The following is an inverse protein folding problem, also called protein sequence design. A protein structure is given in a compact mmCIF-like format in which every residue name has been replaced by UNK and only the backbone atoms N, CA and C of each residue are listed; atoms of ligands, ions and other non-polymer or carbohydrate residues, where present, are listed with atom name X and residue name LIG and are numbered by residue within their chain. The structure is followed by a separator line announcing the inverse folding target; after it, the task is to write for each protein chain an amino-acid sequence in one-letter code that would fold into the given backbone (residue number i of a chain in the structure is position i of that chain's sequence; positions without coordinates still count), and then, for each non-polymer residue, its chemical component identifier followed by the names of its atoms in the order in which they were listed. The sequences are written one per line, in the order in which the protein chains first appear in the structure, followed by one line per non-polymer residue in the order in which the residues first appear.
data_IF_800296501338
#
_entry.id   IF_800296501338
#
_cell.length_a   1.000
_cell.length_b   1.000
_cell.length_c   1.000
_cell.angle_alpha   90.00
_cell.angle_beta   90.00
_cell.angle_gamma   90.00
#
_symmetry.space_group_name_H-M   'P 1'
#
loop_
_entity.id
_entity.type
_entity.pdbx_description
1 polymer ?
#
# COMPACT_ATOMS: atom_id res chain seq x y z
N UNK A 1 -55.71 9.96 10.20
CA UNK A 1 -53.89 9.02 10.84
C UNK A 1 -53.81 7.96 10.42
N UNK A 2 -53.07 7.64 9.04
CA UNK A 2 -52.37 6.61 8.53
C UNK A 2 -50.82 6.89 8.46
N UNK A 3 -50.30 6.85 9.08
CA UNK A 3 -48.21 7.37 9.25
C UNK A 3 -47.73 6.19 8.04
N UNK A 4 -47.54 6.68 7.18
CA UNK A 4 -46.81 6.31 5.59
C UNK A 4 -45.47 6.15 5.99
N UNK A 5 -44.75 4.85 6.82
CA UNK A 5 -43.97 4.70 7.27
C UNK A 5 -42.86 4.92 5.97
N UNK A 6 -41.56 5.48 6.16
CA UNK A 6 -40.79 5.71 4.91
C UNK A 6 -39.80 4.31 5.36
N UNK A 7 -39.77 3.80 3.53
CA UNK A 7 -38.77 2.82 3.67
C UNK A 7 -37.74 3.70 3.43
N UNK A 8 -37.03 3.24 4.72
CA UNK A 8 -35.25 3.66 4.70
C UNK A 8 -34.71 2.60 4.09
N UNK A 9 -33.78 3.40 2.86
CA UNK A 9 -32.95 3.05 2.13
C UNK A 9 -31.96 2.15 2.11
N UNK A 10 -31.83 0.98 2.43
CA UNK A 10 -30.48 0.53 3.24
C UNK A 10 -30.38 0.02 1.96
N UNK A 11 -29.33 0.83 1.28
CA UNK A 11 -28.48 0.26 -0.21
C UNK A 11 -27.69 -0.83 0.52
N UNK A 12 -27.52 -1.72 0.28
CA UNK A 12 -26.63 -2.79 0.49
C UNK A 12 -26.17 -2.80 -1.29
N UNK A 13 -24.51 -2.23 -0.71
CA UNK A 13 -23.68 -2.11 -1.88
C UNK A 13 -23.60 -3.67 -2.42
N UNK A 14 -24.44 -3.67 -3.81
CA UNK A 14 -23.59 -5.12 -4.82
C UNK A 14 -22.13 -4.91 -4.66
N UNK A 15 -21.87 -6.17 -4.12
CA UNK A 15 -20.39 -6.63 -4.87
C UNK A 15 -20.24 -7.14 -6.24
N UNK A 16 -20.25 -5.76 -6.64
CA UNK A 16 -20.28 -6.52 -8.51
C UNK A 16 -18.69 -7.45 -8.28
N UNK A 17 -18.86 -8.80 -9.26
CA UNK A 17 -17.93 -9.77 -9.07
C UNK A 17 -17.04 -9.27 -10.11
N UNK A 18 -15.72 -9.03 -9.77
CA UNK A 18 -14.45 -8.16 -10.91
C UNK A 18 -13.72 -9.15 -11.50
N UNK A 19 -13.76 -8.91 -12.84
CA UNK A 19 -12.74 -9.91 -13.62
C UNK A 19 -11.29 -10.04 -12.62
N UNK A 20 -10.90 -11.47 -12.78
CA UNK A 20 -9.61 -11.21 -12.59
C UNK A 20 -8.51 -10.74 -13.26
N UNK A 21 -8.38 -10.09 -14.18
CA UNK A 21 -7.53 -9.59 -15.04
C UNK A 21 -7.61 -7.99 -14.79
N UNK A 22 -8.75 -7.14 -14.06
CA UNK A 22 -9.06 -6.02 -13.52
C UNK A 22 -8.21 -5.72 -12.68
N UNK A 23 -8.32 -6.80 -11.67
CA UNK A 23 -7.95 -6.93 -10.16
C UNK A 23 -6.14 -6.63 -9.98
N UNK A 24 -5.53 -7.88 -10.86
CA UNK A 24 -4.50 -7.89 -11.57
C UNK A 24 -3.95 -6.07 -11.52
N UNK A 25 -4.47 -5.24 -12.54
CA UNK A 25 -3.83 -4.09 -12.87
C UNK A 25 -4.26 -3.63 -11.98
N UNK A 26 -5.60 -3.24 -11.20
CA UNK A 26 -5.54 -1.97 -10.19
C UNK A 26 -3.93 -2.56 -8.98
N UNK A 27 -3.82 -3.87 -8.77
CA UNK A 27 -2.89 -4.49 -7.50
C UNK A 27 -1.94 -3.63 -7.92
N UNK A 28 -1.43 -3.42 -9.59
CA UNK A 28 -0.13 -3.69 -9.63
C UNK A 28 0.11 -2.11 -9.66
N UNK A 29 -0.67 -1.25 -9.95
CA UNK A 29 -0.98 0.07 -10.07
C UNK A 29 -1.24 0.83 -8.67
N UNK A 30 -1.47 -0.06 -7.68
CA UNK A 30 -1.19 0.05 -6.09
C UNK A 30 -0.02 -0.19 -5.51
N UNK A 31 0.32 -0.88 -6.31
CA UNK A 31 2.15 -1.26 -6.20
C UNK A 31 3.12 0.15 -6.41
N UNK A 32 3.07 0.69 -7.15
CA UNK A 32 3.43 1.28 -8.42
C UNK A 32 3.39 2.75 -8.09
N UNK A 33 2.54 3.21 -7.18
CA UNK A 33 2.18 4.91 -6.17
C UNK A 33 2.40 4.33 -4.95
N UNK A 34 3.13 3.23 -4.26
CA UNK A 34 3.44 3.16 -2.97
C UNK A 34 4.97 2.47 -3.22
N UNK A 35 5.45 3.65 -2.71
CA UNK A 35 7.14 3.16 -2.60
C UNK A 35 7.55 2.09 -1.61
N UNK A 36 6.77 1.84 -0.25
CA UNK A 36 6.56 0.92 0.49
C UNK A 36 6.62 -0.35 -0.13
N UNK A 37 5.59 -0.50 -0.77
CA UNK A 37 5.23 -1.53 -1.38
C UNK A 37 5.48 -2.46 -2.53
N UNK A 38 6.08 -1.38 -3.44
CA UNK A 38 6.70 -1.48 -4.51
C UNK A 38 8.21 -2.09 -4.24
N UNK A 39 8.73 -1.63 -3.00
CA UNK A 39 10.30 -2.49 -2.20
C UNK A 39 10.22 -3.59 -1.69
N UNK A 40 8.95 -3.96 -1.13
CA UNK A 40 8.33 -5.20 -0.73
C UNK A 40 8.38 -6.16 -1.88
N UNK A 41 7.62 -5.99 -2.91
CA UNK A 41 7.25 -6.89 -3.45
C UNK A 41 8.24 -7.25 -5.05
N UNK A 42 8.72 -5.82 -5.29
CA UNK A 42 9.80 -5.79 -6.47
C UNK A 42 11.52 -6.16 -5.93
N UNK A 43 11.84 -5.62 -4.63
CA UNK A 43 13.17 -5.44 -4.31
C UNK A 43 13.23 -6.49 -3.45
N UNK A 44 14.63 -7.30 -3.56
CA UNK A 44 15.00 -7.91 -2.91
C UNK A 44 16.38 -8.21 -2.86
N UNK A 45 16.68 -8.45 -1.41
CA UNK A 45 18.53 -8.20 -0.36
C UNK A 45 18.64 -9.94 -0.42
N UNK A 46 19.89 -10.23 0.21
CA UNK A 46 20.53 -10.91 0.45
C UNK A 46 20.56 -10.98 1.91
N UNK A 47 20.19 -11.72 2.62
CA UNK A 47 20.52 -11.69 4.19
C UNK A 47 21.48 -11.99 5.03
N UNK A 48 21.87 -11.94 5.93
CA UNK A 48 23.08 -12.44 6.87
C UNK A 48 23.34 -14.34 6.40
N UNK A 49 22.39 -15.14 6.10
CA UNK A 49 22.05 -16.50 5.60
C UNK A 49 22.41 -16.99 4.60
N UNK A 50 22.32 -15.51 3.57
CA UNK A 50 22.66 -16.14 1.85
C UNK A 50 20.87 -16.17 1.55
N UNK A 51 20.26 -15.90 2.07
CA UNK A 51 18.92 -16.13 1.26
C UNK A 51 18.19 -15.46 0.69
N UNK A 52 18.12 -14.79 -0.31
CA UNK A 52 16.66 -13.95 -1.30
C UNK A 52 15.71 -13.51 -0.75
N UNK A 53 15.60 -12.52 0.37
CA UNK A 53 14.06 -12.20 1.06
C UNK A 53 13.78 -10.54 0.09
N UNK A 54 12.34 -10.54 0.62
CA UNK A 54 11.99 -9.16 0.07
C UNK A 54 12.67 -8.24 0.97
N UNK A 55 12.89 -6.78 0.37
CA UNK A 55 13.22 -5.74 1.16
C UNK A 55 12.48 -5.19 2.28
N UNK A 56 12.34 -4.71 3.08
CA UNK A 56 11.63 -4.57 4.25
C UNK A 56 12.23 -3.13 4.89
N UNK A 57 11.13 -1.69 4.90
CA UNK A 57 12.33 -0.54 5.44
C UNK A 57 12.66 -0.87 6.92
N UNK A 58 13.38 -0.87 7.45
CA UNK A 58 13.65 -0.19 8.87
C UNK A 58 12.37 1.12 9.26
N UNK A 59 12.73 0.97 10.73
CA UNK A 59 11.78 2.20 11.39
C UNK A 59 12.69 3.62 10.26
N UNK A 60 13.79 4.07 10.43
CA UNK A 60 14.36 5.14 9.96
C UNK A 60 14.07 5.52 8.39
N UNK A 61 13.93 4.21 7.78
CA UNK A 61 13.78 4.44 6.43
C UNK A 61 12.52 4.86 6.06
N UNK A 62 11.74 4.31 7.06
CA UNK A 62 10.14 4.71 7.27
C UNK A 62 9.68 6.34 7.38
N UNK A 63 10.29 6.28 8.56
CA UNK A 63 10.16 7.47 9.00
C UNK A 63 10.73 8.61 7.83
N UNK A 64 11.69 8.56 7.14
CA UNK A 64 12.07 9.31 6.06
C UNK A 64 11.05 9.37 5.08
N UNK A 65 10.51 7.87 4.36
CA UNK A 65 9.58 8.09 3.52
C UNK A 65 8.53 8.76 3.83
N UNK A 66 7.80 8.72 5.04
CA UNK A 66 6.59 9.01 5.28
C UNK A 66 7.12 10.87 5.34
N UNK A 67 8.11 11.22 5.34
CA UNK A 67 8.31 13.06 6.11
C UNK A 67 8.89 13.88 5.17
N UNK A 68 9.33 13.00 3.91
CA UNK A 68 10.41 13.86 3.27
C UNK A 68 9.74 14.62 1.98
N UNK A 69 10.39 15.95 2.15
CA UNK A 69 9.37 17.20 1.03
C UNK A 69 10.35 16.79 -0.25
N UNK A 70 10.19 17.82 -1.09
CA UNK A 70 10.33 18.49 -2.31
C UNK A 70 12.41 18.01 -2.08
N UNK A 71 12.97 19.17 -1.03
CA UNK A 71 14.38 18.85 -0.47
C UNK A 71 14.28 18.50 0.92
N UNK A 72 15.70 17.51 0.82
CA UNK A 72 15.66 17.31 2.01
C UNK A 72 17.25 16.99 2.37
N UNK A 73 17.90 17.74 3.61
CA UNK A 73 19.03 17.31 4.13
C UNK A 73 18.93 16.24 5.32
N UNK A 74 20.00 15.14 5.18
CA UNK A 74 19.92 14.15 5.75
C UNK A 74 21.24 13.73 6.97
N UNK A 75 21.27 13.90 7.87
CA UNK A 75 22.63 13.49 8.62
C UNK A 75 22.42 12.35 9.25
N UNK A 76 22.57 11.07 8.37
CA UNK A 76 22.89 9.77 8.17
C UNK A 76 24.45 9.32 8.42
N UNK A 77 24.55 8.97 10.13
CA UNK A 77 26.09 8.07 10.33
C UNK A 77 26.33 6.74 9.28
N UNK A 78 27.59 7.06 9.65
CA UNK A 78 28.16 5.72 8.13
C UNK A 78 28.27 4.76 9.44
N UNK A 79 27.30 3.69 9.11
CA UNK A 79 27.28 2.64 9.22
C UNK A 79 25.88 1.69 9.18
#
# INVERSE_FOLDING_TARGET
MALKIKQNEVKGKRKTVRSAKDTKLERYNQIMDDFVLFCAEFVKIVDNHGELIPFVLNKEQSDFVNTMEKFNIILKSRR
#
